data_IF_966141845344
#
_entry.id   IF_966141845344
#
_cell.length_a   1.000
_cell.length_b   1.000
_cell.length_c   1.000
_cell.angle_alpha   90.00
_cell.angle_beta   90.00
_cell.angle_gamma   90.00
#
_symmetry.space_group_name_H-M   'P 1'
#
loop_
_entity.id
_entity.type
_entity.pdbx_description
1 polymer ?
#
# COMPACT_ATOMS: atom_id res chain seq x y z
N UNK A 1 13.43 4.92 -11.09
CA UNK A 1 12.32 5.35 -10.65
C UNK A 1 11.01 4.94 -11.77
N UNK A 2 10.09 4.55 -11.17
CA UNK A 2 8.92 4.11 -11.83
C UNK A 2 8.13 4.69 -12.33
N UNK A 3 7.66 4.78 -13.63
CA UNK A 3 7.05 5.70 -14.96
C UNK A 3 5.37 5.23 -14.91
N UNK A 4 5.01 3.60 -14.37
CA UNK A 4 4.12 3.17 -15.08
C UNK A 4 3.70 2.40 -14.20
N UNK A 5 2.18 2.38 -13.13
CA UNK A 5 1.44 1.32 -12.31
C UNK A 5 1.29 0.50 -12.59
N UNK A 6 0.73 -0.08 -13.85
CA UNK A 6 0.27 -1.18 -14.51
C UNK A 6 1.47 -2.39 -14.67
N UNK A 7 2.58 -1.93 -14.58
CA UNK A 7 4.18 -3.02 -14.38
C UNK A 7 3.87 -3.64 -13.25
N UNK A 8 3.54 -2.89 -11.94
CA UNK A 8 3.60 -3.52 -10.54
C UNK A 8 2.00 -4.12 -10.02
N UNK A 9 0.93 -4.16 -10.97
CA UNK A 9 -0.32 -4.78 -10.60
C UNK A 9 -0.35 -6.34 -10.37
N UNK A 10 -0.85 -6.95 -9.21
CA UNK A 10 -0.84 -7.95 -9.34
C UNK A 10 -1.85 -8.80 -10.24
N UNK A 11 -1.72 -10.12 -11.18
CA UNK A 11 -2.28 -11.51 -11.27
C UNK A 11 -2.63 -12.31 -10.69
N UNK A 12 -3.89 -12.84 -11.21
CA UNK A 12 -4.62 -14.26 -10.24
C UNK A 12 -3.42 -15.03 -9.83
N UNK A 13 -2.59 -15.35 -10.42
CA UNK A 13 -1.33 -16.23 -10.79
C UNK A 13 -0.36 -16.05 -9.75
N UNK A 14 -0.49 -14.63 -9.75
CA UNK A 14 0.76 -14.21 -8.73
C UNK A 14 0.22 -13.80 -7.16
N UNK A 15 -1.39 -14.41 -6.34
CA UNK A 15 -1.71 -14.33 -5.19
C UNK A 15 -1.13 -15.61 -4.63
N UNK A 16 -1.18 -15.35 -3.20
CA UNK A 16 -0.49 -16.62 -2.92
C UNK A 16 -1.25 -17.57 -2.19
N UNK A 17 -2.77 -17.09 -2.39
CA UNK A 17 -3.92 -18.26 -2.37
C UNK A 17 -5.01 -17.96 -3.50
N UNK A 18 -6.37 -18.82 -3.42
CA UNK A 18 -7.17 -18.94 -4.53
C UNK A 18 -7.46 -17.13 -4.71
N UNK A 19 -7.36 -16.63 -5.33
CA UNK A 19 -8.01 -15.16 -5.41
C UNK A 19 -8.63 -14.72 -6.88
N UNK A 20 -9.60 -13.58 -6.87
CA UNK A 20 -10.32 -13.09 -8.11
C UNK A 20 -10.14 -11.50 -7.73
N UNK A 21 -9.76 -10.80 -9.17
CA UNK A 21 -10.10 -9.34 -9.22
C UNK A 21 -11.28 -9.10 -9.23
N UNK A 22 -11.58 -8.54 -8.20
CA UNK A 22 -13.07 -8.02 -8.37
C UNK A 22 -13.39 -6.64 -9.26
N UNK A 23 -12.45 -5.99 -9.37
CA UNK A 23 -12.33 -4.48 -9.55
C UNK A 23 -11.21 -4.14 -9.89
N UNK A 24 -10.64 -3.18 -10.70
CA UNK A 24 -9.39 -2.52 -10.78
C UNK A 24 -9.85 -1.11 -11.36
N UNK A 25 -9.38 0.20 -10.54
CA UNK A 25 -9.90 1.14 -10.65
C UNK A 25 -9.02 2.39 -10.60
N UNK A 26 -8.73 3.20 -11.76
CA UNK A 26 -7.91 4.49 -11.46
C UNK A 26 -8.74 5.56 -10.22
N UNK A 27 -7.47 5.86 -9.29
CA UNK A 27 -7.85 6.95 -8.06
C UNK A 27 -7.86 8.19 -9.03
N UNK A 28 -9.22 8.53 -9.29
CA UNK A 28 -9.90 9.50 -10.06
C UNK A 28 -9.47 10.98 -9.16
N UNK A 29 -9.50 10.75 -7.66
CA UNK A 29 -9.18 12.17 -6.90
C UNK A 29 -7.63 11.86 -6.12
N UNK A 30 -7.03 13.77 -6.43
CA UNK A 30 -5.79 13.79 -6.22
C UNK A 30 -6.13 13.56 -4.97
N UNK A 31 -6.80 14.08 -4.15
CA UNK A 31 -7.36 13.72 -2.60
C UNK A 31 -6.78 12.85 -1.30
N UNK A 32 -6.04 11.79 -1.92
CA UNK A 32 -5.84 10.52 -1.28
C UNK A 32 -4.43 9.95 -1.92
N UNK A 33 -3.14 9.93 -1.64
CA UNK A 33 -2.79 10.62 -0.21
C UNK A 33 -3.34 11.90 0.05
N UNK A 34 -3.40 12.93 0.26
CA UNK A 34 -4.01 14.59 0.35
C UNK A 34 -2.55 15.14 -0.20
N UNK A 35 -1.83 15.46 0.38
CA UNK A 35 -0.68 15.70 -0.19
C UNK A 35 0.96 15.06 0.50
N UNK A 36 1.88 14.99 -0.68
CA UNK A 36 1.56 15.84 -2.14
C UNK A 36 1.13 15.13 -2.83
N UNK A 37 0.80 15.37 -4.29
CA UNK A 37 -0.51 15.29 -4.97
C UNK A 37 0.50 14.29 -6.04
N UNK A 38 -0.06 12.97 -6.22
CA UNK A 38 0.65 11.40 -7.08
C UNK A 38 0.26 11.89 -8.45
N UNK A 39 1.00 11.90 -8.94
CA UNK A 39 1.01 11.88 -11.13
C UNK A 39 -0.58 10.82 -11.38
N UNK A 40 -0.16 10.04 -10.75
CA UNK A 40 -1.10 8.66 -10.83
C UNK A 40 -1.60 8.02 -9.81
N UNK A 41 -2.52 7.11 -9.40
CA UNK A 41 -3.50 6.48 -8.12
C UNK A 41 -3.99 5.25 -9.08
N UNK A 42 -3.85 3.82 -8.45
CA UNK A 42 -4.98 2.96 -8.62
C UNK A 42 -4.98 1.90 -7.14
N UNK A 43 -6.48 1.28 -7.38
CA UNK A 43 -7.39 0.49 -6.30
C UNK A 43 -7.76 -0.99 -7.41
N UNK A 44 -6.80 -1.59 -6.33
CA UNK A 44 -7.54 -3.25 -7.23
C UNK A 44 -7.65 -3.79 -6.28
N UNK A 45 -9.15 -4.00 -6.19
CA UNK A 45 -10.13 -5.11 -4.98
C UNK A 45 -10.13 -6.35 -5.32
N UNK A 46 -9.57 -7.18 -4.55
CA UNK A 46 -9.75 -8.76 -4.90
C UNK A 46 -10.39 -9.59 -3.15
N UNK A 47 -11.26 -10.74 -3.94
CA UNK A 47 -11.70 -11.57 -3.37
C UNK A 47 -10.48 -12.44 -2.85
N UNK A 48 -10.45 -12.76 -1.88
CA UNK A 48 -9.62 -13.69 -1.16
C UNK A 48 -10.52 -15.12 -0.48
N UNK A 49 -9.96 -16.03 -1.57
CA UNK A 49 -10.75 -17.18 -1.52
C UNK A 49 -11.63 -17.60 -2.32
N UNK A 50 -11.88 -16.75 -3.47
CA UNK A 50 -12.61 -16.30 -4.16
C UNK A 50 -14.16 -16.28 -3.26
N UNK A 51 -13.99 -15.53 -2.13
CA UNK A 51 -15.10 -15.33 -1.01
C UNK A 51 -15.43 -13.24 -1.36
N UNK A 52 -16.77 -12.91 -1.67
CA UNK A 52 -16.73 -11.27 -1.56
C UNK A 52 -16.59 -10.54 -0.44
N UNK A 53 -16.76 -11.71 0.99
CA UNK A 53 -16.88 -10.96 1.97
C UNK A 53 -15.12 -11.03 2.67
N UNK A 54 -14.51 -11.49 1.74
CA UNK A 54 -12.93 -11.54 2.17
C UNK A 54 -12.35 -10.68 1.37
N UNK A 55 -12.33 -9.16 1.14
CA UNK A 55 -11.55 -8.35 0.36
C UNK A 55 -10.51 -7.86 0.78
N UNK A 56 -9.19 -8.06 0.01
CA UNK A 56 -8.35 -6.98 0.23
C UNK A 56 -8.28 -5.65 -0.82
N UNK A 57 -8.13 -4.86 -0.62
CA UNK A 57 -8.10 -3.79 -1.16
C UNK A 57 -6.18 -3.24 -1.20
N UNK A 58 -5.49 -2.88 -2.57
CA UNK A 58 -4.46 -2.69 -2.87
C UNK A 58 -4.09 -0.86 -3.53
N UNK A 59 -3.76 -0.68 -3.17
CA UNK A 59 -3.96 0.98 -3.59
C UNK A 59 -2.68 1.46 -3.95
N UNK A 60 -1.62 1.96 -4.87
CA UNK A 60 -0.53 2.42 -5.58
C UNK A 60 -0.38 3.69 -6.00
N UNK A 61 0.09 4.33 -5.53
CA UNK A 61 0.40 6.30 -6.00
C UNK A 61 1.48 6.03 -6.95
N UNK A 62 1.65 6.64 -7.71
CA UNK A 62 3.03 7.24 -8.44
C UNK A 62 3.39 8.84 -7.77
N UNK A 63 4.31 9.27 -7.68
CA UNK A 63 4.93 10.48 -6.87
C UNK A 63 6.11 10.79 -7.81
N UNK A 64 6.17 11.99 -8.23
CA UNK A 64 7.45 13.06 -8.99
C UNK A 64 8.55 12.18 -8.40
N UNK A 65 9.25 12.23 -7.05
CA UNK A 65 10.48 11.71 -6.24
C UNK A 65 9.79 11.05 -4.91
N UNK A 66 10.56 9.93 -4.59
CA UNK A 66 11.35 9.59 -3.62
C UNK A 66 10.98 10.02 -2.56
N UNK A 67 11.10 11.20 -2.60
CA UNK A 67 10.82 12.25 -1.26
C UNK A 67 9.66 12.34 -1.04
N UNK A 68 8.70 12.79 -2.12
CA UNK A 68 7.33 12.96 -2.13
C UNK A 68 6.24 11.85 -1.81
N UNK A 69 6.44 10.57 -2.20
CA UNK A 69 6.36 9.28 -1.87
C UNK A 69 6.42 8.98 -0.43
N UNK A 70 7.51 9.44 0.35
CA UNK A 70 8.01 9.13 1.85
C UNK A 70 7.19 10.12 2.65
N UNK A 71 7.21 11.42 1.95
CA UNK A 71 6.04 12.54 2.93
C UNK A 71 4.54 12.04 2.60
N UNK A 72 4.12 11.35 1.51
CA UNK A 72 3.07 11.06 1.50
C UNK A 72 2.51 9.99 2.22
N UNK A 73 3.76 9.62 2.74
CA UNK A 73 3.55 7.72 3.87
C UNK A 73 3.38 8.39 5.19
N UNK A 74 4.25 9.66 5.55
CA UNK A 74 3.98 10.02 6.68
C UNK A 74 3.04 10.61 6.99
N UNK A 75 2.72 11.69 5.92
CA UNK A 75 0.88 12.24 6.27
C UNK A 75 -0.11 11.08 6.13
N UNK A 76 0.08 10.42 5.33
CA UNK A 76 -0.89 9.06 5.10
C UNK A 76 -1.08 7.76 5.72
N UNK A 77 -0.62 7.95 7.01
CA UNK A 77 -0.31 6.78 8.19
C UNK A 77 -1.57 7.18 9.25
N UNK A 78 -2.64 8.10 8.92
CA UNK A 78 -4.19 7.95 8.94
C UNK A 78 -4.99 6.45 8.13
N UNK A 79 -4.55 6.57 7.30
CA UNK A 79 -5.00 5.35 6.53
C UNK A 79 -5.01 4.25 6.46
N UNK A 80 -3.97 3.71 7.73
CA UNK A 80 -4.08 1.96 8.59
C UNK A 80 -4.90 2.58 9.69
N UNK A 81 -5.43 3.62 10.16
CA UNK A 81 -5.89 3.80 11.05
C UNK A 81 -6.44 5.37 11.49
N UNK A 82 -7.81 5.39 12.00
CA UNK A 82 -8.15 6.51 12.09
C UNK A 82 -7.73 6.89 13.82
N UNK A 83 -6.52 6.39 14.63
CA UNK A 83 -6.21 6.08 15.89
C UNK A 83 -4.81 7.66 15.70
N UNK A 84 -5.24 8.79 16.66
CA UNK A 84 -4.29 9.50 16.70
C UNK A 84 -4.20 10.31 18.49
N UNK A 85 -3.36 10.97 18.83
CA UNK A 85 -3.46 11.61 20.35
C UNK A 85 -3.47 12.80 19.97
N UNK A 86 -3.96 13.36 20.99
CA UNK A 86 -3.34 15.39 20.96
C UNK A 86 -2.29 15.61 21.78
N UNK A 87 -1.32 16.46 20.80
CA UNK A 87 -0.08 17.03 21.31
C UNK A 87 0.50 18.18 20.67
N UNK A 88 0.44 19.27 21.48
CA UNK A 88 0.85 20.85 21.41
C UNK A 88 -0.31 21.18 20.73
N UNK A 89 -1.70 21.08 20.47
CA UNK A 89 -2.73 21.69 19.98
C UNK A 89 -2.81 21.04 18.31
N UNK A 90 -2.23 19.95 18.39
CA UNK A 90 -2.50 19.46 17.11
C UNK A 90 -2.71 17.66 17.35
N UNK A 91 -3.94 17.29 16.68
CA UNK A 91 -3.92 15.66 16.36
C UNK A 91 -3.19 15.25 15.66
N UNK A 92 -2.16 14.00 16.21
CA UNK A 92 -0.99 13.49 15.54
C UNK A 92 -1.74 12.22 15.71
N UNK A 93 -1.71 11.20 14.37
CA UNK A 93 -1.46 10.04 14.35
C UNK A 93 -0.59 9.31 14.89
N UNK A 94 -0.49 7.95 15.93
CA UNK A 94 0.19 7.54 16.89
C UNK A 94 1.17 6.56 16.73
N UNK A 95 1.04 6.14 15.02
CA UNK A 95 1.38 5.14 13.74
C UNK A 95 3.21 5.67 13.94
N UNK A 96 4.32 4.97 14.35
CA UNK A 96 5.55 4.78 13.95
C UNK A 96 5.62 3.91 13.10
N UNK A 97 6.72 4.26 12.19
CA UNK A 97 7.25 3.69 11.11
C UNK A 97 7.96 2.14 11.84
N UNK A 98 7.45 0.89 11.05
CA UNK A 98 8.02 -0.34 11.36
C UNK A 98 9.48 -0.16 11.80
N UNK A 99 9.79 -0.79 12.91
CA UNK A 99 11.38 -1.09 13.10
C UNK A 99 12.11 -2.41 12.87
N UNK A 100 10.83 -3.28 13.34
CA UNK A 100 10.95 -4.71 12.92
C UNK A 100 11.23 -5.39 11.63
N UNK A 101 12.31 -6.10 11.26
CA UNK A 101 13.04 -6.42 9.98
C UNK A 101 11.74 -6.98 9.33
N UNK A 102 11.27 -8.63 10.23
CA UNK A 102 10.22 -9.07 9.63
C UNK A 102 9.05 -8.35 8.69
N UNK A 103 8.95 -7.24 9.31
CA UNK A 103 7.68 -6.51 8.83
C UNK A 103 8.04 -5.22 8.41
N UNK A 104 9.29 -5.39 7.72
CA UNK A 104 9.65 -4.03 6.67
C UNK A 104 9.34 -4.42 5.33
N UNK A 105 8.70 -3.89 4.72
CA UNK A 105 8.85 -3.22 3.15
C UNK A 105 9.57 -2.23 2.36
N UNK A 106 9.84 -2.48 1.71
CA UNK A 106 10.65 -1.31 1.14
C UNK A 106 11.80 -0.28 1.69
N UNK A 107 11.35 1.05 1.42
CA UNK A 107 12.49 1.87 2.17
C UNK A 107 11.41 2.22 3.37
N UNK A 108 10.61 2.38 3.37
CA UNK A 108 10.06 2.69 4.91
C UNK A 108 8.20 1.87 4.80
N UNK A 109 8.01 1.59 6.28
CA UNK A 109 6.66 0.89 6.53
C UNK A 109 6.01 1.32 7.66
N UNK A 110 4.69 1.36 7.41
CA UNK A 110 3.84 1.84 8.27
C UNK A 110 3.38 0.33 9.08
N UNK A 111 2.31 -0.19 9.53
CA UNK A 111 1.38 -1.47 9.88
C UNK A 111 0.66 -0.90 11.14
N UNK A 112 -1.15 -1.60 10.69
CA UNK A 112 -1.26 -1.80 11.77
C UNK A 112 -2.69 -2.39 11.38
N UNK A 113 -2.87 -3.96 12.50
CA UNK A 113 -3.62 -4.86 11.99
C UNK A 113 -3.34 -5.50 10.57
N UNK A 114 -4.26 -5.77 9.70
CA UNK A 114 -4.55 -6.10 8.26
C UNK A 114 -4.28 -4.66 7.33
N UNK A 115 -3.73 -4.07 7.56
CA UNK A 115 -3.57 -2.47 7.05
C UNK A 115 -1.56 -2.87 6.92
N UNK A 116 -0.96 -2.74 5.90
CA UNK A 116 0.21 -1.98 5.16
C UNK A 116 -0.16 -1.27 4.79
N UNK A 117 1.09 -0.23 4.71
CA UNK A 117 1.69 1.14 4.40
C UNK A 117 3.14 0.84 4.07
N UNK A 118 3.57 1.12 2.17
CA UNK A 118 4.86 0.84 2.47
C UNK A 118 5.37 2.19 1.53
N UNK A 119 6.22 2.12 1.39
CA UNK A 119 7.02 3.17 0.13
C UNK A 119 7.61 2.13 -0.28
N UNK A 120 8.18 2.34 -1.71
CA UNK A 120 9.56 1.66 -2.43
C UNK A 120 9.75 3.19 -3.64
N UNK A 121 11.05 3.28 -3.78
CA UNK A 121 11.48 4.64 -4.67
C UNK A 121 10.15 5.75 -4.67
N UNK A 122 9.97 6.05 -5.57
CA UNK A 122 9.01 7.02 -6.08
C UNK A 122 7.18 6.47 -5.53
N UNK A 123 6.74 4.99 -5.21
CA UNK A 123 5.57 4.68 -5.26
C UNK A 123 5.09 4.09 -3.99
N UNK A 124 3.31 4.73 -3.09
CA UNK A 124 3.11 4.37 -2.36
C UNK A 124 2.44 3.09 -2.40
N UNK A 125 2.12 2.40 -1.29
CA UNK A 125 1.24 1.23 -1.40
C UNK A 125 0.85 1.25 -0.44
N UNK A 126 -0.51 1.03 -0.29
CA UNK A 126 -1.82 0.21 0.63
C UNK A 126 -2.42 -1.00 0.66
N UNK A 127 -2.09 -2.43 1.19
CA UNK A 127 -2.70 -3.54 1.02
C UNK A 127 -3.18 -3.14 2.57
N UNK A 128 -4.67 -3.36 2.13
CA UNK A 128 -6.09 -2.87 3.34
C UNK A 128 -6.85 -4.26 3.18
N UNK A 129 -6.93 -4.96 4.45
CA UNK A 129 -8.09 -5.89 4.75
C UNK A 129 -8.94 -5.38 5.56
N UNK A 130 -9.83 -4.51 5.85
CA UNK A 130 -10.83 -3.70 7.07
C UNK A 130 -11.79 -4.60 7.84
N UNK A 131 -11.85 -6.12 7.22
CA UNK A 131 -12.51 -6.74 7.86
C UNK A 131 -12.21 -7.64 9.06
N UNK A 132 -10.99 -7.88 8.54
CA UNK A 132 -10.03 -8.82 9.68
C UNK A 132 -10.52 -10.17 9.39
N UNK A 133 -10.70 -10.45 8.27
CA UNK A 133 -11.30 -11.73 7.68
C UNK A 133 -10.55 -12.17 6.88
N UNK A 134 -9.47 -11.83 6.43
CA UNK A 134 -7.84 -12.64 5.88
C UNK A 134 -6.90 -12.62 7.33
N UNK A 135 -6.16 -13.93 7.13
CA UNK A 135 -5.17 -14.11 7.71
C UNK A 135 -3.86 -12.98 7.60
N UNK A 136 -3.50 -12.05 8.73
CA UNK A 136 -2.07 -11.66 8.46
C UNK A 136 -0.98 -11.61 7.75
N UNK A 137 -1.06 -13.12 7.12
CA UNK A 137 0.26 -13.97 6.99
C UNK A 137 -0.21 -13.58 5.43
N UNK A 138 -1.35 -13.74 4.62
CA UNK A 138 -1.69 -13.60 3.54
C UNK A 138 -1.75 -11.82 3.23
N UNK A 139 -2.10 -11.00 4.08
CA UNK A 139 -2.00 -9.46 3.73
C UNK A 139 -0.24 -9.23 3.27
N UNK A 140 0.63 -10.10 4.29
CA UNK A 140 2.23 -9.78 4.13
C UNK A 140 2.96 -10.64 2.99
N UNK A 141 2.04 -11.51 2.86
CA UNK A 141 2.54 -12.29 1.41
C UNK A 141 1.86 -11.55 0.16
N UNK A 142 0.78 -11.12 0.06
CA UNK A 142 0.31 -10.04 -0.44
C UNK A 142 1.47 -8.85 -1.04
N UNK A 143 1.66 -8.07 -0.19
CA UNK A 143 3.03 -7.06 0.37
C UNK A 143 4.43 -7.44 -0.24
N UNK A 144 5.13 -8.22 -0.13
CA UNK A 144 6.12 -8.88 -0.58
C UNK A 144 5.80 -9.39 -1.95
N UNK A 145 5.12 -9.40 -2.51
CA UNK A 145 4.72 -9.98 -3.61
C UNK A 145 4.90 -8.54 -4.74
N UNK A 146 4.13 -7.60 -4.37
CA UNK A 146 4.37 -6.47 -4.72
C UNK A 146 5.47 -5.46 -4.69
N UNK A 147 6.12 -5.75 -3.22
CA UNK A 147 7.56 -5.45 -3.37
C UNK A 147 8.23 -6.30 -4.33
N UNK A 148 8.07 -7.17 -4.46
CA UNK A 148 9.47 -7.92 -5.59
C UNK A 148 9.15 -7.26 -7.02
N UNK A 149 8.29 -7.02 -7.28
CA UNK A 149 7.30 -6.58 -8.29
C UNK A 149 8.17 -5.22 -8.79
N UNK A 150 7.89 -4.12 -7.25
CA UNK A 150 8.59 -3.04 -7.43
C UNK A 150 9.98 -2.94 -7.70
N UNK A 151 10.86 -3.89 -6.91
CA UNK A 151 12.23 -4.04 -7.00
C UNK A 151 12.64 -4.53 -8.55
N UNK A 152 11.76 -5.53 -9.62
CA UNK A 152 12.24 -5.99 -10.69
C UNK A 152 11.83 -4.59 -11.61
N UNK A 153 11.17 -4.10 -11.82
CA UNK A 153 10.65 -2.82 -12.46
C UNK A 153 12.03 -2.06 -12.35
N UNK A 154 12.66 -1.44 -10.86
CA UNK A 154 13.59 -0.70 -10.95
C UNK A 154 14.59 -0.78 -11.24
N UNK A 155 15.41 -2.85 -11.12
CA UNK A 155 16.10 -2.78 -11.78
C UNK A 155 15.92 -3.29 -13.49
N UNK A 156 14.92 -3.13 -14.40
CA UNK A 156 15.06 -2.61 -15.42
C UNK A 156 15.26 -1.23 -15.91
N UNK A 157 15.19 -0.02 -15.32
CA UNK A 157 15.03 0.51 -15.65
C UNK A 157 16.86 1.27 -14.89
N UNK A 158 17.42 0.43 -14.70
CA UNK A 158 18.88 1.07 -14.26
C UNK A 158 19.72 0.50 -15.19
#
# INVERSE_FOLDING_TARGET
MIEHLDSIQLTDDEMPVPARLSSSRPILSPTSPAEPECLAGFCDRWWIDNRPGKNVAIHYWIFDSPKDADLAAVKGRRYISARSIYIDGKWESVYQPETELEGMFGDKTFSWQNNILFVKSNVLVLVSEPGQQVELETIRSIARKIEAKLDAVLKKDS
#
